data_IF_717415390938
#
_entry.id   IF_717415390938
#
_cell.length_a   1.000
_cell.length_b   1.000
_cell.length_c   1.000
_cell.angle_alpha   90.00
_cell.angle_beta   90.00
_cell.angle_gamma   90.00
#
_symmetry.space_group_name_H-M   'P 1'
#
loop_
_entity.id
_entity.type
_entity.pdbx_description
1 polymer ?
#
# COMPACT_ATOMS: atom_id res chain seq x y z
N UNK A 1 -6.47 11.37 -7.86
CA UNK A 1 -6.22 10.90 -6.49
C UNK A 1 -5.99 11.73 -5.35
N UNK A 2 -5.92 11.61 -4.14
CA UNK A 2 -5.34 12.83 -3.37
C UNK A 2 -4.11 12.87 -3.26
N UNK A 3 -3.19 11.67 -3.47
CA UNK A 3 -1.53 11.24 -3.16
C UNK A 3 -1.11 11.16 -4.78
N UNK A 4 -1.92 11.11 -5.43
CA UNK A 4 -1.30 10.71 -7.07
C UNK A 4 -0.13 11.44 -7.49
N UNK A 5 0.35 13.37 -6.58
CA UNK A 5 0.81 13.71 -6.96
C UNK A 5 2.81 13.37 -6.34
N UNK A 6 2.55 12.53 -5.80
CA UNK A 6 3.97 11.79 -4.70
C UNK A 6 3.89 10.63 -5.27
N UNK A 7 6.00 10.12 -5.88
CA UNK A 7 5.84 8.74 -6.07
C UNK A 7 5.38 7.71 -5.12
N UNK A 8 5.95 6.43 -5.52
CA UNK A 8 5.56 5.39 -4.74
C UNK A 8 6.32 5.63 -3.66
N UNK A 9 7.62 5.62 -3.86
CA UNK A 9 8.90 5.23 -2.61
C UNK A 9 8.56 6.38 -1.53
N UNK A 10 8.26 7.58 -2.38
CA UNK A 10 7.69 8.87 -1.33
C UNK A 10 7.15 8.29 -0.27
N UNK A 11 5.55 7.61 -1.09
CA UNK A 11 4.43 7.77 -0.19
C UNK A 11 4.96 6.50 0.60
N UNK A 12 5.85 5.31 0.72
CA UNK A 12 6.06 4.11 1.52
C UNK A 12 7.13 4.92 2.83
N UNK A 13 7.84 6.10 2.24
CA UNK A 13 8.40 6.78 3.34
C UNK A 13 7.73 7.01 4.61
N UNK A 14 6.53 7.45 3.96
CA UNK A 14 5.63 7.99 5.27
C UNK A 14 5.11 7.18 6.17
N UNK A 15 5.57 5.55 6.62
CA UNK A 15 5.41 4.72 7.49
C UNK A 15 7.04 4.37 8.08
N UNK A 16 8.24 5.27 7.74
CA UNK A 16 9.32 4.62 8.37
C UNK A 16 9.23 4.74 9.75
N UNK A 17 8.94 5.64 10.18
CA UNK A 17 8.87 5.72 11.77
C UNK A 17 7.60 5.90 12.41
N UNK A 18 6.78 4.85 11.39
CA UNK A 18 5.29 4.38 12.51
C UNK A 18 5.33 3.62 13.14
N UNK A 19 4.91 3.85 14.54
CA UNK A 19 5.23 2.17 15.66
C UNK A 19 3.64 1.85 15.95
N UNK A 20 3.84 0.77 15.67
CA UNK A 20 2.23 0.08 15.63
C UNK A 20 2.45 -1.19 16.94
N UNK A 21 1.28 -1.39 16.96
CA UNK A 21 0.90 -2.29 18.44
C UNK A 21 1.31 -3.82 17.12
N UNK A 22 0.96 -4.41 15.78
CA UNK A 22 1.09 -5.45 15.19
C UNK A 22 2.41 -4.85 14.00
N UNK A 23 3.15 -5.61 13.79
CA UNK A 23 4.01 -5.62 12.64
C UNK A 23 3.33 -4.95 11.07
N UNK A 24 2.37 -5.72 11.05
CA UNK A 24 1.01 -5.65 9.60
C UNK A 24 0.61 -4.35 9.53
N UNK A 25 0.53 -3.55 10.50
CA UNK A 25 -0.63 -2.35 10.82
C UNK A 25 0.29 -1.19 10.14
N UNK A 26 1.46 -1.60 10.12
CA UNK A 26 2.19 -0.69 9.01
C UNK A 26 1.67 -0.43 7.89
N UNK A 27 2.07 -1.33 7.27
CA UNK A 27 1.28 -1.64 5.47
C UNK A 27 0.20 -1.34 5.64
N UNK A 28 -1.10 -1.76 6.47
CA UNK A 28 -1.83 -1.05 6.24
C UNK A 28 -2.62 0.28 6.59
N UNK A 29 -1.55 0.93 7.38
CA UNK A 29 -1.60 2.72 7.43
C UNK A 29 -1.63 2.70 6.26
N UNK A 30 -1.10 2.27 4.87
CA UNK A 30 -0.70 2.66 3.72
C UNK A 30 -1.99 2.59 2.78
N UNK A 31 -2.92 2.15 3.01
CA UNK A 31 -4.18 1.43 2.15
C UNK A 31 -4.49 2.70 1.84
N UNK A 32 -5.03 3.72 2.28
CA UNK A 32 -5.84 4.71 2.13
C UNK A 32 -4.67 6.15 1.28
N UNK A 33 -3.63 5.44 1.24
CA UNK A 33 -2.33 6.95 0.53
C UNK A 33 -2.17 6.09 -0.74
N UNK A 34 -2.22 4.97 -1.12
CA UNK A 34 -2.61 4.37 -2.20
C UNK A 34 -3.77 3.72 -2.83
N UNK A 35 -4.71 4.32 -2.19
CA UNK A 35 -6.00 4.03 -2.83
C UNK A 35 -6.33 2.44 -2.80
N UNK A 36 -5.78 1.71 -2.14
CA UNK A 36 -6.32 0.08 -2.16
C UNK A 36 -6.86 -0.60 -1.09
N UNK A 37 -7.78 -1.16 -1.46
CA UNK A 37 -8.34 -2.32 -1.15
C UNK A 37 -7.81 -3.22 -0.61
N UNK A 38 -7.71 -3.87 0.69
CA UNK A 38 -7.52 -5.31 1.00
C UNK A 38 -7.88 -5.75 2.41
N UNK A 39 -8.14 -7.31 2.10
CA UNK A 39 -8.65 -7.62 3.70
C UNK A 39 -7.70 -7.48 4.64
N UNK A 40 -7.66 -7.07 5.62
CA UNK A 40 -6.76 -7.41 6.41
C UNK A 40 -6.87 -8.93 7.43
N UNK A 41 -5.24 -8.99 7.66
CA UNK A 41 -5.21 -10.64 7.95
C UNK A 41 -4.37 -10.33 8.62
N UNK A 42 -4.86 -10.22 10.05
CA UNK A 42 -4.10 -10.05 11.68
C UNK A 42 -3.37 -11.34 11.63
N UNK A 43 -2.04 -11.35 12.48
CA UNK A 43 -0.94 -12.51 12.62
C UNK A 43 -0.47 -12.89 11.16
N UNK A 44 -0.59 -11.88 9.83
CA UNK A 44 0.47 -12.66 8.72
C UNK A 44 1.70 -11.97 8.92
N UNK A 45 2.07 -11.10 9.52
CA UNK A 45 3.12 -10.47 9.94
C UNK A 45 3.48 -9.33 9.13
N UNK A 46 4.60 -8.31 9.48
CA UNK A 46 4.48 -7.16 8.89
C UNK A 46 5.45 -7.65 7.05
N UNK A 47 6.21 -8.43 7.34
CA UNK A 47 6.43 -8.31 5.49
C UNK A 47 5.58 -9.13 4.33
N UNK A 48 4.88 -9.75 5.35
CA UNK A 48 3.45 -10.43 4.18
C UNK A 48 2.30 -9.82 4.25
N UNK A 49 2.24 -8.89 4.67
CA UNK A 49 1.32 -7.81 4.72
C UNK A 49 1.93 -6.32 3.70
N UNK A 50 2.97 -6.35 3.78
CA UNK A 50 4.01 -5.24 2.64
C UNK A 50 3.78 -5.92 0.93
N UNK A 51 3.92 -7.34 1.30
CA UNK A 51 4.16 -7.93 -0.43
C UNK A 51 2.57 -8.08 -0.56
N UNK A 52 1.69 -7.84 -0.06
CA UNK A 52 0.09 -8.10 -0.97
C UNK A 52 -0.13 -6.75 -0.76
N UNK A 53 0.55 -5.73 -0.18
CA UNK A 53 0.04 -4.43 -0.72
C UNK A 53 1.05 -4.24 -1.67
N UNK A 54 1.78 -4.27 -1.43
CA UNK A 54 3.14 -4.41 -3.35
C UNK A 54 2.34 -4.83 -4.40
N UNK A 55 2.25 -5.97 -4.45
CA UNK A 55 1.13 -6.77 -5.15
C UNK A 55 -0.42 -5.68 -5.66
N UNK A 56 -1.01 -5.26 -4.58
CA UNK A 56 -2.60 -4.76 -5.03
C UNK A 56 -2.13 -3.25 -5.88
N UNK A 57 -0.89 -2.40 -5.05
CA UNK A 57 -0.26 -1.29 -5.87
C UNK A 57 -0.09 -1.69 -7.59
N UNK A 58 0.91 -2.78 -7.69
CA UNK A 58 1.08 -2.98 -9.07
C UNK A 58 -0.51 -3.51 -10.05
N UNK A 59 -1.52 -4.33 -9.42
CA UNK A 59 -2.30 -4.56 -9.86
C UNK A 59 -3.33 -3.26 -10.25
N UNK A 60 -3.69 -2.22 -9.21
CA UNK A 60 -3.91 -1.07 -9.75
C UNK A 60 -3.09 0.17 -10.68
N UNK A 61 -2.08 -0.16 -10.67
CA UNK A 61 -1.23 0.14 -11.93
C UNK A 61 -1.35 -0.09 -13.27
N UNK A 62 -1.54 -1.44 -13.22
CA UNK A 62 -1.90 -2.77 -14.57
C UNK A 62 -2.54 -2.06 -14.93
N UNK A 63 -3.99 -2.19 -14.33
CA UNK A 63 -5.49 -1.66 -14.38
C UNK A 63 -5.72 -0.07 -15.02
N UNK A 64 -5.03 0.62 -14.82
CA UNK A 64 -4.82 1.92 -15.56
C UNK A 64 -4.36 2.28 -16.62
N UNK A 65 -3.38 1.17 -17.07
CA UNK A 65 -2.61 0.77 -18.56
C UNK A 65 -4.04 0.58 -19.30
N UNK A 66 -4.54 1.46 -19.98
CA UNK A 66 -5.65 1.03 -20.60
C UNK A 66 -7.13 1.06 -20.18
N UNK A 67 -8.69 1.80 -20.64
CA UNK A 67 -8.57 2.13 -22.22
C UNK A 67 -8.59 3.39 -22.57
N UNK A 68 -7.65 3.79 -23.40
CA UNK A 68 -7.24 4.93 -24.37
C UNK A 68 -6.09 5.45 -24.52
N UNK A 69 -5.06 4.51 -24.65
CA UNK A 69 -4.16 4.69 -25.98
C UNK A 69 -4.08 3.95 -27.04
#
# INVERSE_FOLDING_TARGET
YLFSQFDIDERFSWVKSRQTTRGEDKAYSLFGIFDVQMLLLYGEGEVKAFLRLREAIDRLLKGKSYPND
#
